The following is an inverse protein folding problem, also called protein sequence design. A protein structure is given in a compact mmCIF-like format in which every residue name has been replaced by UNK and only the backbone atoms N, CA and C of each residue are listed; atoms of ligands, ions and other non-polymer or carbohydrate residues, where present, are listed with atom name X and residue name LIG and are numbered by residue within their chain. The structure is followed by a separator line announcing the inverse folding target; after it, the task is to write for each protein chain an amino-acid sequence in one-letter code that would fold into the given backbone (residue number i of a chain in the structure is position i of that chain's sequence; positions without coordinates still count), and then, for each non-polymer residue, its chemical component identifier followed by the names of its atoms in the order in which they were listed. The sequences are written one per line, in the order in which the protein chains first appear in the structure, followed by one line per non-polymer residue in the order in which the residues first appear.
data_IF_594142467062
#
_entry.id   IF_594142467062
#
_cell.length_a   1.000
_cell.length_b   1.000
_cell.length_c   1.000
_cell.angle_alpha   90.00
_cell.angle_beta   90.00
_cell.angle_gamma   90.00
#
_symmetry.space_group_name_H-M   'P 1'
#
loop_
_entity.id
_entity.type
_entity.pdbx_description
1 polymer ?
#
# COMPACT_ATOMS: atom_id res chain seq x y z
N UNK A 1 26.94 7.86 -19.69
CA UNK A 1 26.77 8.97 -17.99
C UNK A 1 26.86 8.18 -17.48
N UNK A 2 27.33 8.34 -15.95
CA UNK A 2 28.08 7.49 -14.91
C UNK A 2 26.88 7.03 -14.37
N UNK A 3 26.22 5.38 -14.23
CA UNK A 3 25.02 5.27 -13.44
C UNK A 3 25.14 5.50 -12.23
N UNK A 4 23.79 6.07 -11.36
CA UNK A 4 23.66 6.24 -9.97
C UNK A 4 23.50 4.70 -9.36
N UNK A 5 24.19 5.17 -7.85
CA UNK A 5 24.15 3.90 -7.15
C UNK A 5 23.76 3.83 -6.50
N UNK A 6 22.68 2.94 -5.85
CA UNK A 6 21.53 3.48 -4.67
C UNK A 6 21.34 2.05 -3.94
N UNK A 7 21.45 2.53 -2.40
CA UNK A 7 21.28 1.47 -1.72
C UNK A 7 20.27 1.51 -1.14
N UNK A 8 19.11 0.21 -1.45
CA UNK A 8 17.68 0.96 -0.85
C UNK A 8 17.94 0.09 0.60
N UNK A 9 17.21 0.35 1.21
CA UNK A 9 17.02 0.15 2.85
C UNK A 9 15.52 -0.24 2.75
N UNK A 10 14.74 -1.64 2.42
CA UNK A 10 13.58 -2.21 2.55
C UNK A 10 13.50 -2.18 4.12
N UNK A 11 11.86 -2.75 4.61
CA UNK A 11 11.74 -3.03 5.90
C UNK A 11 11.42 -4.43 5.70
N UNK A 12 10.93 -4.88 4.11
CA UNK A 12 11.07 -6.11 4.23
C UNK A 12 11.24 -6.83 3.09
N UNK A 13 11.60 -8.17 2.67
CA UNK A 13 11.74 -8.40 1.46
C UNK A 13 10.54 -8.63 0.23
N UNK A 14 10.83 -9.29 -0.53
CA UNK A 14 9.28 -9.49 -1.51
C UNK A 14 8.28 -9.81 -1.14
N UNK A 15 7.60 -10.79 0.06
CA UNK A 15 6.55 -10.79 0.60
C UNK A 15 5.73 -9.99 1.36
N UNK A 16 6.84 -8.29 1.94
CA UNK A 16 5.82 -7.26 2.23
C UNK A 16 5.25 -6.66 1.34
N UNK A 17 4.28 -5.99 1.74
CA UNK A 17 3.63 -5.48 0.79
C UNK A 17 3.96 -4.18 0.19
N UNK A 18 4.55 -3.52 1.39
CA UNK A 18 5.12 -2.27 1.12
C UNK A 18 5.96 -2.08 0.31
N UNK A 19 6.79 -2.81 1.21
CA UNK A 19 8.52 -2.94 -0.11
C UNK A 19 8.09 -3.29 -1.08
N UNK A 20 7.19 -4.23 -1.77
CA UNK A 20 7.41 -5.04 -2.56
C UNK A 20 7.07 -3.84 -3.68
N UNK A 21 5.53 -3.11 -3.37
CA UNK A 21 5.27 -2.05 -3.98
C UNK A 21 5.53 -0.30 -4.47
N UNK A 22 6.25 -0.24 -3.16
CA UNK A 22 6.88 0.58 -3.16
C UNK A 22 8.43 1.31 -3.99
N UNK A 23 9.17 -0.05 -3.53
CA UNK A 23 10.16 0.37 -3.87
C UNK A 23 10.78 -1.07 -4.78
N UNK A 24 10.46 -2.76 -4.71
CA UNK A 24 11.02 -3.45 -4.94
C UNK A 24 10.60 -3.55 -6.78
N UNK A 25 9.27 -3.41 -7.30
CA UNK A 25 9.03 -3.47 -8.35
C UNK A 25 9.44 -2.44 -9.21
N UNK A 26 10.16 -1.26 -8.61
CA UNK A 26 10.75 -0.31 -9.80
C UNK A 26 11.89 -0.39 -9.94
N UNK A 27 13.10 -1.98 -9.76
CA UNK A 27 14.38 -1.94 -9.58
C UNK A 27 14.32 -2.43 -10.85
N UNK A 28 13.72 -3.04 -11.80
CA UNK A 28 14.13 -3.14 -13.25
C UNK A 28 14.08 -1.98 -14.09
N UNK A 29 12.94 -1.68 -13.87
CA UNK A 29 12.47 -0.30 -14.87
C UNK A 29 13.62 1.17 -14.51
N UNK A 30 14.11 1.20 -12.90
CA UNK A 30 14.97 2.32 -12.24
C UNK A 30 16.31 1.95 -13.09
N UNK A 31 16.98 0.33 -13.32
CA UNK A 31 17.89 -0.04 -13.96
C UNK A 31 17.78 0.19 -15.73
N UNK A 32 17.48 0.86 -16.16
CA UNK A 32 17.08 0.92 -17.61
C UNK A 32 16.79 2.84 -17.85
N UNK A 33 16.63 3.22 -16.92
CA UNK A 33 16.64 4.82 -16.09
C UNK A 33 17.94 5.06 -15.64
N UNK A 34 19.50 4.01 -16.06
CA UNK A 34 20.76 4.27 -15.55
C UNK A 34 20.66 3.97 -13.60
N UNK A 35 19.79 3.68 -12.93
CA UNK A 35 20.10 3.67 -11.80
C UNK A 35 20.53 2.58 -11.17
N UNK A 36 21.52 1.98 -10.38
CA UNK A 36 21.81 0.70 -10.06
C UNK A 36 21.28 1.03 -8.57
N UNK A 37 20.51 -0.57 -8.54
CA UNK A 37 20.08 -0.26 -6.91
C UNK A 37 20.26 -1.70 -6.08
N UNK A 38 20.98 -1.69 -4.98
CA UNK A 38 21.36 -2.47 -4.31
C UNK A 38 20.49 -2.83 -3.19
N UNK A 39 19.50 -3.92 -2.83
CA UNK A 39 18.46 -4.07 -1.69
C UNK A 39 19.08 -4.56 -0.39
N UNK A 40 18.83 -3.91 0.96
CA UNK A 40 19.00 -4.17 2.13
C UNK A 40 17.90 -4.72 3.01
N UNK A 41 17.13 -5.68 2.68
CA UNK A 41 16.27 -6.23 3.32
C UNK A 41 16.68 -5.66 5.21
N UNK A 42 15.88 -5.41 6.00
CA UNK A 42 15.90 -5.39 7.39
C UNK A 42 15.51 -6.62 7.74
N UNK A 43 13.60 -7.27 7.02
CA UNK A 43 13.60 -8.57 7.31
C UNK A 43 13.22 -9.48 6.25
N UNK A 44 13.97 -10.87 6.45
CA UNK A 44 13.40 -11.82 5.00
C UNK A 44 12.16 -11.89 4.89
N UNK A 45 12.08 -13.06 4.33
CA UNK A 45 10.58 -13.66 4.14
C UNK A 45 10.23 -14.86 5.07
N UNK A 46 11.31 -15.48 5.60
CA UNK A 46 11.21 -16.02 6.43
C UNK A 46 10.43 -15.34 7.94
N UNK A 47 11.08 -14.22 7.70
CA UNK A 47 10.84 -13.67 9.50
C UNK A 47 9.17 -13.43 8.81
N UNK A 48 8.58 -13.01 8.07
CA UNK A 48 7.04 -12.79 7.31
C UNK A 48 6.18 -14.40 8.13
N UNK A 49 6.71 -15.36 6.99
CA UNK A 49 6.27 -16.66 7.10
C UNK A 49 6.20 -17.21 9.07
N UNK A 50 7.47 -16.85 9.89
CA UNK A 50 7.55 -17.19 10.98
C UNK A 50 6.13 -16.28 12.04
N UNK A 51 5.80 -14.92 11.28
CA UNK A 51 5.23 -13.68 11.92
C UNK A 51 3.65 -14.32 11.96
N UNK A 52 3.19 -14.45 10.65
CA UNK A 52 1.93 -15.23 10.30
C UNK A 52 1.59 -16.70 10.17
N UNK A 53 2.67 -17.65 10.62
CA UNK A 53 2.38 -18.80 10.92
C UNK A 53 2.66 -18.90 12.38
N UNK A 54 2.86 -20.09 13.06
CA UNK A 54 2.36 -21.11 14.12
C UNK A 54 3.39 -20.08 15.33
N UNK A 55 4.06 -19.97 14.64
CA UNK A 55 5.34 -19.41 15.96
C UNK A 55 6.16 -18.41 15.72
N UNK A 56 4.64 -16.81 16.26
CA UNK A 56 5.06 -15.64 16.47
C UNK A 56 6.13 -15.08 16.82
N UNK A 57 6.04 -15.73 18.28
CA UNK A 57 7.48 -15.43 19.58
C UNK A 57 8.97 -15.82 18.46
N UNK A 58 9.17 -16.90 17.87
CA UNK A 58 10.43 -16.99 17.29
C UNK A 58 10.78 -16.02 16.34
N UNK A 59 9.59 -15.79 15.45
CA UNK A 59 9.69 -14.26 14.96
C UNK A 59 10.71 -12.93 15.42
N UNK A 60 9.77 -12.76 16.61
CA UNK A 60 10.10 -11.73 17.36
C UNK A 60 11.84 -11.70 18.39
N UNK A 61 12.48 -12.74 18.65
CA UNK A 61 13.59 -13.29 19.06
C UNK A 61 14.43 -13.03 18.12
N UNK A 62 14.30 -13.87 16.84
CA UNK A 62 15.30 -13.21 15.69
C UNK A 62 15.36 -12.02 15.34
N UNK A 63 14.12 -10.98 15.75
CA UNK A 63 14.08 -9.35 15.05
C UNK A 63 15.89 -8.99 15.48
N UNK A 64 16.44 -8.93 16.93
CA UNK A 64 17.59 -8.93 17.32
C UNK A 64 18.91 -9.06 16.14
N UNK A 65 19.00 -10.32 15.68
CA UNK A 65 19.60 -10.48 14.91
C UNK A 65 19.83 -9.58 13.47
N UNK A 66 18.38 -9.28 13.24
CA UNK A 66 18.67 -8.57 11.95
C UNK A 66 18.93 -7.05 12.06
N UNK A 67 18.78 -6.42 13.41
CA UNK A 67 18.96 -5.44 14.05
C UNK A 67 20.38 -5.29 13.71
N UNK A 68 21.27 -6.09 14.03
CA UNK A 68 22.34 -6.54 14.39
C UNK A 68 23.21 -6.65 13.14
N UNK A 69 22.81 -7.71 11.99
CA UNK A 69 22.88 -7.40 10.54
C UNK A 69 22.73 -5.89 9.79
N UNK A 70 21.60 -5.77 10.33
CA UNK A 70 21.24 -3.82 9.36
C UNK A 70 22.50 -2.78 10.09
N UNK A 71 22.64 -2.97 11.48
CA UNK A 71 24.03 -2.05 11.94
C UNK A 71 25.32 -2.55 11.54
N UNK A 72 25.85 -3.74 11.40
CA UNK A 72 26.94 -3.92 10.63
C UNK A 72 27.23 -3.28 8.73
N UNK A 73 25.81 -3.63 7.88
CA UNK A 73 25.93 -3.12 7.04
C UNK A 73 26.21 -1.51 6.79
N UNK A 74 25.13 -0.60 7.92
CA UNK A 74 25.53 0.70 7.49
C UNK A 74 27.02 1.17 8.12
N UNK A 75 27.75 -0.04 9.15
CA UNK A 75 29.19 0.29 9.36
C UNK A 75 30.07 0.67 8.10
N UNK A 76 30.02 -0.50 6.89
CA UNK A 76 30.27 -0.68 6.23
C UNK A 76 30.62 0.49 5.23
N UNK A 77 31.95 1.11 4.64
CA UNK A 77 32.03 1.78 4.05
C UNK A 77 31.14 1.65 2.62
N UNK A 78 30.31 2.70 2.26
CA UNK A 78 29.36 2.47 1.09
C UNK A 78 30.02 3.46 -0.02
N UNK A 79 30.44 3.00 -1.19
CA UNK A 79 30.01 3.08 -2.54
C UNK A 79 28.93 3.95 -3.35
N UNK A 80 28.23 3.56 -2.69
CA UNK A 80 26.89 4.72 -3.12
C UNK A 80 26.77 5.84 -3.26
N UNK A 81 26.02 6.42 -4.51
CA UNK A 81 25.51 8.10 -4.38
C UNK A 81 24.47 8.55 -3.36
N UNK A 82 23.52 7.26 -2.83
CA UNK A 82 22.82 7.91 -2.25
C UNK A 82 22.21 6.49 -1.79
N UNK A 83 21.20 6.62 -0.36
CA UNK A 83 20.91 6.00 0.39
C UNK A 83 18.80 6.31 -0.28
N UNK A 84 18.12 5.25 -0.03
CA UNK A 84 16.82 5.13 -0.33
C UNK A 84 16.17 4.14 1.25
N UNK A 85 15.63 4.58 1.92
CA UNK A 85 15.11 4.18 2.93
C UNK A 85 13.56 4.36 3.11
N UNK A 86 12.74 3.28 3.18
CA UNK A 86 11.57 2.82 3.53
C UNK A 86 10.93 2.97 5.04
N UNK A 87 10.93 4.37 5.14
CA UNK A 87 10.22 4.79 6.59
C UNK A 87 11.07 4.97 7.44
N UNK A 88 11.78 4.15 7.88
CA UNK A 88 12.80 4.31 9.08
C UNK A 88 13.99 2.92 8.64
N UNK A 89 15.01 3.32 9.62
CA UNK A 89 16.20 2.15 9.54
C UNK A 89 16.00 1.24 10.55
N UNK A 90 15.46 1.60 11.55
CA UNK A 90 15.63 0.88 12.96
C UNK A 90 14.07 1.10 13.42
N UNK A 91 13.13 0.23 13.17
CA UNK A 91 11.88 0.02 14.40
C UNK A 91 12.00 0.18 15.53
N UNK A 92 11.09 0.74 16.18
CA UNK A 92 11.16 1.06 17.74
C UNK A 92 12.57 1.62 18.39
N UNK A 93 13.70 2.04 17.69
CA UNK A 93 14.93 2.78 17.90
C UNK A 93 14.69 3.76 18.36
N UNK A 94 15.42 4.61 18.95
CA UNK A 94 15.44 6.60 19.22
C UNK A 94 16.30 6.51 17.63
N UNK A 95 15.64 8.02 17.40
CA UNK A 95 16.41 8.71 15.90
C UNK A 95 18.06 9.04 16.16
N UNK A 96 18.79 9.08 17.14
CA UNK A 96 20.07 9.16 17.26
C UNK A 96 21.01 8.26 16.91
N UNK A 97 20.45 6.93 17.14
CA UNK A 97 21.01 5.86 16.42
C UNK A 97 20.84 6.23 14.95
N UNK A 98 19.65 6.09 14.36
CA UNK A 98 19.76 6.51 13.25
C UNK A 98 20.30 7.19 12.25
N UNK A 99 19.78 8.82 12.95
CA UNK A 99 21.06 9.93 12.21
C UNK A 99 22.45 9.59 12.93
N UNK A 100 23.23 9.00 13.62
CA UNK A 100 24.79 8.35 13.28
C UNK A 100 25.11 7.91 11.94
N UNK A 101 24.01 6.79 12.13
CA UNK A 101 24.24 5.75 10.89
C UNK A 101 23.75 6.20 9.03
N UNK A 102 22.61 7.35 9.42
CA UNK A 102 22.32 8.57 8.36
C UNK A 102 23.73 8.71 7.86
N UNK A 103 24.88 9.36 8.55
CA UNK A 103 25.93 9.90 8.23
C UNK A 103 27.18 9.45 7.25
N UNK A 104 27.24 7.66 7.12
CA UNK A 104 27.73 7.00 6.89
C UNK A 104 27.29 7.10 4.90
N UNK A 105 26.20 7.77 4.93
CA UNK A 105 25.93 8.15 3.16
C UNK A 105 26.18 9.94 3.22
N UNK A 106 26.06 10.12 2.04
CA UNK A 106 26.52 11.79 1.02
C UNK A 106 24.81 12.14 1.65
N UNK A 107 24.31 11.77 1.09
CA UNK A 107 22.60 11.88 1.13
C UNK A 107 21.52 11.16 1.52
N UNK A 108 20.48 10.94 1.47
CA UNK A 108 19.15 9.94 1.87
C UNK A 108 17.70 10.53 1.40
N UNK A 109 16.88 9.88 0.70
CA UNK A 109 15.52 9.56 0.28
C UNK A 109 14.72 9.13 1.22
N UNK A 110 14.09 9.40 1.94
CA UNK A 110 13.45 8.70 2.39
C UNK A 110 11.29 8.08 1.81
N UNK A 111 10.66 7.38 2.02
CA UNK A 111 9.62 6.87 1.26
C UNK A 111 8.88 6.65 2.41
N UNK A 112 7.13 7.17 2.32
CA UNK A 112 6.22 6.61 3.18
C UNK A 112 4.98 6.15 1.97
N UNK A 113 4.26 5.39 2.58
CA UNK A 113 3.01 4.49 2.43
C UNK A 113 2.29 4.55 3.04
N UNK A 114 2.33 4.53 4.49
CA UNK A 114 1.61 4.50 5.68
C UNK A 114 1.92 5.32 6.92
N UNK A 115 1.15 6.54 7.20
CA UNK A 115 1.34 6.98 8.48
C UNK A 115 2.01 6.42 9.38
N UNK A 116 3.07 5.57 9.61
CA UNK A 116 4.31 5.25 10.46
C UNK A 116 4.42 6.13 11.43
N UNK A 117 4.46 7.25 11.34
CA UNK A 117 4.28 8.36 12.24
C UNK A 117 3.83 8.15 13.69
N UNK A 118 2.37 7.40 13.44
CA UNK A 118 1.05 7.54 14.36
C UNK A 118 1.15 6.15 15.15
N UNK A 119 2.62 5.20 14.98
CA UNK A 119 2.31 3.72 15.48
C UNK A 119 3.60 4.57 16.76
N UNK A 120 3.92 6.23 16.55
CA UNK A 120 4.79 6.39 17.75
C UNK A 120 4.42 7.46 18.76
N UNK A 121 3.83 8.26 18.06
CA UNK A 121 2.73 9.85 18.42
C UNK A 121 1.80 8.88 18.79
N UNK A 122 1.22 8.26 18.80
CA UNK A 122 -0.59 8.35 19.33
C UNK A 122 -0.23 6.70 19.75
N UNK A 123 0.98 6.22 20.38
CA UNK A 123 1.04 4.87 20.98
C UNK A 123 0.43 4.91 22.36
N UNK A 124 0.07 4.25 22.63
CA UNK A 124 -0.70 3.89 24.12
C UNK A 124 -0.10 4.36 25.19
N UNK A 125 1.07 3.46 24.94
CA UNK A 125 2.61 3.75 25.54
C UNK A 125 2.88 4.93 25.90
N UNK A 126 3.35 5.71 27.02
CA UNK A 126 3.62 7.20 27.55
C UNK A 126 4.83 7.58 26.79
N UNK A 127 5.75 6.34 27.42
CA UNK A 127 7.35 6.34 27.29
C UNK A 127 7.79 6.00 25.53
N UNK A 128 7.07 5.50 24.86
CA UNK A 128 7.42 5.36 23.32
C UNK A 128 6.67 7.24 23.19
N UNK A 129 5.53 7.23 23.24
CA UNK A 129 5.26 9.01 22.69
C UNK A 129 6.32 9.64 23.17
N UNK A 130 6.63 9.87 24.28
CA UNK A 130 7.95 10.99 24.71
C UNK A 130 9.56 10.24 24.21
N UNK A 131 9.81 9.28 23.43
CA UNK A 131 11.23 9.28 23.54
C UNK A 131 11.18 9.25 21.95
N UNK A 132 9.49 8.50 20.98
CA UNK A 132 10.10 8.18 20.02
C UNK A 132 8.89 9.20 18.89
N UNK A 133 7.57 9.82 19.47
CA UNK A 133 6.88 9.82 18.84
C UNK A 133 7.14 11.23 17.81
N UNK A 134 8.49 11.90 18.06
CA UNK A 134 9.23 12.87 16.65
C UNK A 134 9.85 12.08 16.11
N UNK A 135 10.14 10.99 16.16
CA UNK A 135 11.28 10.15 15.60
C UNK A 135 11.24 10.36 13.99
N UNK A 136 10.03 9.86 13.38
CA UNK A 136 9.73 9.64 12.19
C UNK A 136 10.24 11.53 11.62
N UNK A 137 9.51 12.36 12.17
CA UNK A 137 9.62 13.97 11.99
C UNK A 137 11.07 14.30 11.52
N UNK A 138 11.85 13.80 12.53
CA UNK A 138 13.52 14.18 12.54
C UNK A 138 13.83 13.45 10.97
N UNK A 139 13.19 12.03 11.05
CA UNK A 139 13.92 11.57 9.87
C UNK A 139 13.38 12.14 8.53
N UNK A 140 12.71 12.45 8.78
CA UNK A 140 12.06 13.56 7.06
C UNK A 140 12.58 14.77 7.34
N UNK A 141 12.89 15.46 8.14
CA UNK A 141 13.57 16.54 8.53
C UNK A 141 15.17 16.61 7.22
N UNK A 142 15.55 15.28 8.01
CA UNK A 142 17.35 15.32 7.82
C UNK A 142 17.46 14.99 6.61
N UNK A 143 15.93 14.66 5.44
CA UNK A 143 16.30 13.96 4.23
C UNK A 143 16.68 14.43 2.67
N UNK A 144 17.09 13.94 2.24
CA UNK A 144 17.09 14.98 0.84
C UNK A 144 15.99 15.44 0.11
N UNK A 145 14.95 14.37 0.36
CA UNK A 145 13.98 14.00 -0.26
C UNK A 145 13.29 13.28 0.28
N UNK A 146 12.00 13.50 0.93
CA UNK A 146 10.68 12.81 1.02
C UNK A 146 9.51 12.31 0.16
N UNK A 147 9.70 10.86 -0.02
CA UNK A 147 8.44 10.93 -1.24
C UNK A 147 7.35 10.12 -0.05
N UNK A 148 6.10 11.00 -0.57
CA UNK A 148 5.10 10.84 0.36
C UNK A 148 3.90 9.67 -0.77
N UNK A 149 3.54 8.57 0.12
CA UNK A 149 2.20 8.05 -0.85
C UNK A 149 0.96 8.70 -1.00
N UNK A 150 1.27 9.99 -0.42
CA UNK A 150 -0.25 10.52 -0.55
C UNK A 150 -0.04 12.38 -0.26
N UNK A 151 -1.25 12.91 0.04
CA UNK A 151 -1.35 14.53 0.47
C UNK A 151 -1.11 14.30 1.91
N UNK A 152 -1.63 13.51 2.79
CA UNK A 152 -1.73 13.64 3.96
C UNK A 152 -0.53 13.19 4.46
N UNK A 153 0.53 12.50 4.35
CA UNK A 153 2.11 11.79 4.69
C UNK A 153 2.78 12.87 4.14
N UNK A 154 2.45 13.72 2.60
CA UNK A 154 3.42 15.12 2.29
C UNK A 154 3.12 15.96 3.14
N UNK A 155 1.80 16.28 4.35
CA UNK A 155 1.38 17.65 5.14
C UNK A 155 2.22 17.01 6.13
N UNK A 156 2.52 15.85 6.45
CA UNK A 156 3.42 15.61 7.43
C UNK A 156 4.84 15.93 7.69
N UNK A 157 4.88 15.56 6.08
CA UNK A 157 6.88 15.92 6.06
C UNK A 157 6.68 17.11 5.85
N UNK A 158 6.13 18.33 5.67
CA UNK A 158 5.81 19.77 5.62
C UNK A 158 5.84 20.13 6.89
N UNK A 159 4.93 20.05 7.94
CA UNK A 159 4.80 20.23 9.27
C UNK A 159 6.41 19.65 10.06
N UNK A 160 7.17 18.50 9.86
CA UNK A 160 8.14 17.75 10.31
C UNK A 160 9.13 18.80 9.79
N UNK A 161 9.22 19.73 8.69
CA UNK A 161 10.34 20.69 8.35
C UNK A 161 11.24 19.97 6.96
N UNK A 162 10.48 19.26 6.25
CA UNK A 162 11.07 18.42 5.44
C UNK A 162 11.73 19.06 4.35
N UNK A 163 13.06 19.48 3.64
CA UNK A 163 13.08 20.71 2.74
C UNK A 163 12.86 20.21 1.34
N UNK A 164 12.79 18.85 0.97
CA UNK A 164 11.74 18.77 0.00
C UNK A 164 11.08 17.59 -0.07
N UNK A 165 10.03 17.76 -0.51
CA UNK A 165 8.63 16.73 -0.65
C UNK A 165 8.00 16.89 -1.93
N UNK A 166 8.02 15.18 -2.65
CA UNK A 166 7.24 14.43 -3.76
C UNK A 166 6.16 13.97 -3.61
N UNK A 167 5.39 13.34 -4.20
CA UNK A 167 4.27 12.89 -4.10
C UNK A 167 4.27 11.72 -5.35
N UNK A 168 4.85 10.48 -4.94
CA UNK A 168 4.69 9.32 -5.92
C UNK A 168 3.46 8.29 -5.15
N UNK A 169 2.39 7.83 -6.16
CA UNK A 169 1.48 7.03 -5.14
C UNK A 169 2.22 5.84 -5.33
N UNK A 170 1.07 4.85 -4.44
CA UNK A 170 1.31 3.74 -4.67
C UNK A 170 0.84 3.06 -5.91
N UNK A 171 1.59 2.07 -6.82
CA UNK A 171 1.34 1.94 -8.22
C UNK A 171 1.52 0.44 -8.42
N UNK A 172 0.79 0.55 -9.39
CA UNK A 172 0.76 -1.27 -10.13
C UNK A 172 1.69 -1.12 -11.61
N UNK A 173 2.36 -2.61 -11.91
CA UNK A 173 2.33 -2.93 -12.71
C UNK A 173 1.04 -3.14 -13.62
N UNK A 174 0.99 -2.07 -14.25
CA UNK A 174 -0.33 -2.48 -15.15
C UNK A 174 -0.59 -3.48 -16.21
N UNK A 175 0.89 -3.95 -16.76
CA UNK A 175 0.79 -5.43 -17.51
C UNK A 175 0.13 -6.46 -16.95
N UNK A 176 0.18 -6.67 -15.64
CA UNK A 176 0.09 -8.01 -14.88
C UNK A 176 -1.86 -7.70 -14.75
N UNK A 177 -2.52 -6.76 -14.70
CA UNK A 177 -3.77 -6.41 -14.89
C UNK A 177 -4.40 -6.30 -16.08
N UNK A 178 -5.01 -7.64 -16.54
CA UNK A 178 -6.10 -7.44 -17.25
C UNK A 178 -7.17 -7.34 -17.50
N UNK A 179 -8.32 -6.57 -18.45
CA UNK A 179 -9.58 -6.27 -18.10
C UNK A 179 -10.47 -7.72 -17.57
N UNK A 180 -11.15 -7.78 -16.71
CA UNK A 180 -11.91 -8.34 -16.48
C UNK A 180 -13.27 -8.73 -17.30
N UNK A 181 -13.51 -10.35 -17.79
CA UNK A 181 -14.48 -10.57 -18.63
C UNK A 181 -15.81 -10.80 -17.91
N UNK A 182 -16.41 -9.76 -17.58
CA UNK A 182 -18.08 -10.01 -17.41
C UNK A 182 -18.77 -10.91 -18.24
N UNK A 183 -19.16 -11.84 -17.85
CA UNK A 183 -20.12 -12.45 -18.60
C UNK A 183 -21.06 -11.93 -18.02
N UNK A 184 -22.34 -11.62 -19.15
CA UNK A 184 -23.31 -11.12 -18.51
C UNK A 184 -24.60 -11.86 -17.85
N UNK A 185 -24.55 -13.35 -17.95
CA UNK A 185 -25.42 -14.58 -17.37
C UNK A 185 -25.07 -14.62 -16.08
N UNK A 186 -24.20 -14.31 -15.88
CA UNK A 186 -24.03 -14.89 -13.81
C UNK A 186 -24.28 -13.71 -13.16
N UNK A 187 -24.59 -13.96 -11.72
CA UNK A 187 -24.86 -12.83 -10.89
C UNK A 187 -23.51 -12.07 -10.86
N UNK A 188 -23.54 -11.00 -10.28
CA UNK A 188 -22.67 -10.15 -10.08
C UNK A 188 -21.27 -10.57 -9.13
N UNK A 189 -20.42 -9.91 -9.08
CA UNK A 189 -19.75 -10.82 -7.99
C UNK A 189 -18.45 -8.98 -7.12
N UNK A 190 -19.17 -9.14 -5.86
CA UNK A 190 -18.65 -8.02 -5.01
C UNK A 190 -17.57 -8.86 -4.41
N UNK A 191 -16.14 -7.92 -5.23
CA UNK A 191 -15.39 -8.53 -4.37
C UNK A 191 -14.56 -7.73 -3.36
N UNK A 192 -13.45 -8.27 -2.56
CA UNK A 192 -12.96 -7.96 -1.42
C UNK A 192 -11.50 -8.36 -1.44
N UNK A 193 -10.36 -7.14 -1.51
CA UNK A 193 -8.75 -8.30 -1.45
C UNK A 193 -8.06 -7.48 -0.50
N UNK A 194 -7.58 -8.35 0.53
CA UNK A 194 -6.65 -7.60 1.86
C UNK A 194 -5.61 -8.40 2.36
N UNK A 195 -5.72 -8.22 3.35
CA UNK A 195 -5.14 -9.19 4.35
C UNK A 195 -5.89 -9.68 6.07
N UNK A 196 -5.71 -10.60 6.31
CA UNK A 196 -6.23 -10.81 8.08
C UNK A 196 -6.30 -9.57 8.68
N UNK A 197 -5.39 -9.26 8.23
CA UNK A 197 -5.20 -8.00 9.53
C UNK A 197 -6.45 -6.79 9.38
N UNK A 198 -6.79 -6.69 7.95
CA UNK A 198 -7.54 -5.63 7.48
C UNK A 198 -9.15 -5.96 6.92
N UNK A 199 -9.06 -7.06 7.68
CA UNK A 199 -10.33 -7.74 6.84
C UNK A 199 -11.44 -7.05 7.77
N UNK A 200 -11.16 -6.98 8.82
CA UNK A 200 -12.70 -6.08 10.00
C UNK A 200 -13.00 -4.99 9.17
N UNK A 201 -12.46 -4.06 8.79
CA UNK A 201 -12.92 -3.25 7.64
C UNK A 201 -14.37 -3.80 6.79
N UNK A 202 -14.14 -4.67 6.07
CA UNK A 202 -14.92 -5.49 5.62
C UNK A 202 -15.83 -6.16 6.02
N UNK A 203 -15.96 -6.64 7.45
CA UNK A 203 -16.55 -7.37 8.55
C UNK A 203 -17.44 -6.60 9.18
N UNK A 204 -17.34 -5.29 9.35
CA UNK A 204 -17.94 -3.79 9.46
C UNK A 204 -19.36 -3.88 8.43
N UNK A 205 -18.93 -3.80 7.69
CA UNK A 205 -19.80 -4.19 6.14
C UNK A 205 -20.98 -4.85 6.62
N UNK A 206 -20.54 -6.07 7.17
CA UNK A 206 -21.38 -7.21 6.62
C UNK A 206 -22.66 -7.50 6.34
N UNK A 207 -23.28 -7.05 7.39
CA UNK A 207 -24.98 -6.99 7.39
C UNK A 207 -25.37 -6.50 6.12
N UNK A 208 -24.51 -5.15 5.55
CA UNK A 208 -24.92 -4.47 4.05
C UNK A 208 -25.08 -4.89 3.24
N UNK A 209 -23.75 -6.18 3.16
CA UNK A 209 -22.76 -6.98 1.94
C UNK A 209 -24.16 -8.37 2.01
N UNK A 210 -24.33 -8.65 3.04
CA UNK A 210 -25.21 -9.90 3.55
C UNK A 210 -27.16 -9.57 2.34
N UNK A 211 -27.15 -8.00 2.89
CA UNK A 211 -28.83 -7.92 2.14
C UNK A 211 -28.84 -7.63 0.71
N UNK A 212 -27.57 -6.95 0.24
CA UNK A 212 -27.46 -6.82 -0.89
C UNK A 212 -27.10 -8.43 -1.40
N UNK A 213 -26.63 -9.24 -1.58
CA UNK A 213 -26.47 -10.18 -1.67
C UNK A 213 -27.64 -11.32 -2.28
N UNK A 214 -28.39 -10.85 -1.03
CA UNK A 214 -29.65 -11.64 -0.74
C UNK A 214 -30.95 -10.94 -1.57
N UNK A 215 -31.17 -9.98 -1.85
CA UNK A 215 -31.94 -9.05 -2.32
C UNK A 215 -31.60 -8.68 -3.87
N UNK A 216 -30.38 -8.77 -4.14
CA UNK A 216 -30.04 -8.51 -5.44
C UNK A 216 -29.29 -9.67 -6.24
N UNK A 217 -29.09 -11.41 -5.42
CA UNK A 217 -28.72 -12.15 -6.52
C UNK A 217 -27.24 -11.81 -6.62
N UNK A 218 -26.48 -10.99 -5.34
CA UNK A 218 -25.06 -10.70 -6.17
C UNK A 218 -24.16 -12.31 -5.40
N UNK A 219 -22.88 -12.29 -5.65
CA UNK A 219 -21.74 -13.42 -4.86
C UNK A 219 -20.73 -12.65 -4.54
N UNK A 220 -20.39 -13.02 -3.15
CA UNK A 220 -18.88 -11.95 -2.39
C UNK A 220 -17.99 -13.26 -2.98
N UNK A 221 -16.99 -12.47 -2.99
CA UNK A 221 -15.15 -13.04 -3.35
C UNK A 221 -14.72 -12.44 -2.41
N UNK A 222 -13.58 -12.88 -1.34
CA UNK A 222 -12.99 -12.13 -0.29
C UNK A 222 -11.47 -13.12 -0.68
N UNK A 223 -10.60 -12.34 -1.06
CA UNK A 223 -8.97 -13.08 -1.08
C UNK A 223 -8.42 -12.07 -0.35
N UNK A 224 -7.78 -13.09 0.34
CA UNK A 224 -6.88 -13.04 1.21
C UNK A 224 -7.41 -12.50 3.17
N UNK A 225 -9.06 -13.27 2.91
CA UNK A 225 -9.66 -13.10 4.20
C UNK A 225 -8.97 -14.51 5.12
N UNK A 226 -9.31 -14.45 6.40
CA UNK A 226 -9.25 -16.07 6.79
C UNK A 226 -10.25 -16.68 6.59
N UNK A 227 -10.01 -18.26 6.58
CA UNK A 227 -10.90 -19.12 5.58
C UNK A 227 -12.26 -18.76 6.90
N UNK A 228 -12.22 -18.73 8.07
CA UNK A 228 -13.32 -19.04 9.00
C UNK A 228 -13.91 -17.79 9.09
N UNK A 229 -13.97 -16.51 8.19
CA UNK A 229 -14.25 -15.79 7.58
C UNK A 229 -15.48 -15.49 7.24
N UNK A 230 -15.74 -17.04 6.14
CA UNK A 230 -16.53 -17.26 5.69
C UNK A 230 -18.05 -17.67 6.31
N UNK A 231 -17.61 -18.44 7.61
CA UNK A 231 -18.81 -18.33 8.49
C UNK A 231 -19.83 -17.46 9.49
N UNK A 232 -19.13 -16.25 9.17
CA UNK A 232 -19.75 -15.14 9.84
C UNK A 232 -20.92 -14.63 8.94
N UNK A 233 -20.93 -14.51 7.82
CA UNK A 233 -22.31 -14.42 6.97
C UNK A 233 -23.20 -15.51 7.16
N UNK A 234 -24.36 -14.81 7.77
CA UNK A 234 -25.41 -14.88 7.20
C UNK A 234 -26.28 -14.84 6.42
N UNK A 235 -26.84 -15.94 5.42
CA UNK A 235 -28.24 -15.84 4.52
C UNK A 235 -27.00 -15.51 3.16
N UNK A 236 -25.59 -15.76 3.27
CA UNK A 236 -24.91 -15.86 1.43
C UNK A 236 -23.85 -16.99 2.55
N UNK A 237 -23.28 -17.31 1.10
CA UNK A 237 -21.53 -17.84 1.57
C UNK A 237 -20.69 -16.89 0.48
N UNK A 238 -19.78 -16.35 1.36
CA UNK A 238 -18.75 -15.76 0.58
C UNK A 238 -17.94 -17.30 0.02
N UNK A 239 -17.31 -16.76 -1.23
CA UNK A 239 -16.17 -17.50 -1.30
C UNK A 239 -15.20 -17.00 -0.80
N UNK A 240 -13.74 -17.60 -0.35
CA UNK A 240 -13.02 -17.27 0.09
C UNK A 240 -11.70 -18.01 -0.08
N UNK A 241 -10.67 -16.88 -0.84
CA UNK A 241 -9.76 -17.58 -1.75
C UNK A 241 -8.34 -17.32 -0.71
N UNK A 242 -7.10 -18.05 -0.85
CA UNK A 242 -5.97 -17.69 -0.48
C UNK A 242 -5.14 -16.42 -1.25
N UNK A 243 -4.84 -15.95 -0.68
CA UNK A 243 -4.30 -14.52 -1.11
C UNK A 243 -2.76 -14.98 -1.76
N UNK A 244 -2.54 -15.17 -3.43
CA UNK A 244 -0.83 -14.77 -3.46
C UNK A 244 -0.77 -13.95 -4.54
N UNK A 245 0.66 -13.29 -4.83
CA UNK A 245 1.36 -12.26 -5.88
C UNK A 245 0.97 -13.18 -7.19
N UNK A 246 0.81 -14.16 -7.49
CA UNK A 246 0.91 -14.65 -8.36
C UNK A 246 -0.36 -14.99 -9.11
N UNK A 247 -1.33 -15.01 -8.30
CA UNK A 247 -2.76 -15.14 -8.52
C UNK A 247 -3.19 -13.73 -8.06
N UNK A 248 -3.38 -13.11 -7.53
CA UNK A 248 -3.81 -11.73 -7.06
C UNK A 248 -4.76 -11.09 -7.91
N UNK A 249 -4.20 -10.74 -9.51
CA UNK A 249 -4.38 -9.90 -10.69
C UNK A 249 -5.60 -10.99 -11.29
N UNK A 250 -5.58 -12.30 -11.55
CA UNK A 250 -6.66 -13.33 -11.89
C UNK A 250 -7.73 -13.14 -10.81
N UNK A 251 -7.51 -13.46 -9.70
CA UNK A 251 -8.96 -13.53 -8.90
C UNK A 251 -9.62 -11.78 -8.84
N UNK A 252 -9.01 -10.63 -9.02
CA UNK A 252 -9.50 -9.90 -8.89
C UNK A 252 -10.66 -9.69 -10.12
N UNK A 253 -9.66 -10.26 -11.53
CA UNK A 253 -10.47 -10.21 -12.88
C UNK A 253 -11.98 -11.00 -12.52
N UNK A 254 -12.10 -11.68 -11.60
CA UNK A 254 -13.43 -12.28 -11.47
C UNK A 254 -14.20 -11.88 -10.53
N UNK A 255 -14.08 -10.42 -10.12
CA UNK A 255 -14.88 -9.78 -9.75
C UNK A 255 -15.71 -8.27 -10.53
N UNK A 256 -16.81 -8.26 -10.53
CA UNK A 256 -17.86 -7.21 -11.27
C UNK A 256 -17.47 -5.94 -10.09
N UNK A 257 -17.39 -6.02 -9.12
CA UNK A 257 -17.41 -4.57 -8.02
C UNK A 257 -16.50 -4.96 -7.22
N UNK A 258 -15.50 -3.80 -7.10
CA UNK A 258 -14.18 -4.09 -5.74
C UNK A 258 -14.94 -2.88 -4.96
N UNK A 259 -14.43 -3.71 -3.48
CA UNK A 259 -15.33 -2.00 -2.40
C UNK A 259 -13.86 -2.84 -1.29
N UNK A 260 -13.92 -1.39 -1.02
CA UNK A 260 -12.37 -0.48 -0.04
C UNK A 260 -13.62 0.02 0.68
N UNK A 261 -13.67 -0.41 1.70
CA UNK A 261 -14.34 -0.15 3.28
C UNK A 261 -13.38 0.50 4.14
N UNK A 262 -13.29 1.84 4.91
CA UNK A 262 -12.67 2.58 6.00
C UNK A 262 -13.52 3.09 6.82
N UNK A 263 -12.27 2.98 8.17
CA UNK A 263 -12.87 4.03 9.14
C UNK A 263 -12.51 5.38 9.09
N UNK A 264 -13.03 6.48 8.79
CA UNK A 264 -12.10 7.72 9.38
C UNK A 264 -11.27 8.18 10.23
N UNK A 265 -10.17 7.66 10.52
CA UNK A 265 -9.20 7.63 11.39
C UNK A 265 -8.02 8.43 10.59
N UNK A 266 -7.21 9.04 11.98
CA UNK A 266 -5.92 9.44 11.26
C UNK A 266 -4.87 8.45 10.98
N UNK A 267 -5.16 7.19 10.88
CA UNK A 267 -3.93 5.94 10.76
C UNK A 267 -4.83 5.38 8.88
N UNK A 268 -5.57 5.49 8.53
CA UNK A 268 -6.37 5.30 7.51
C UNK A 268 -5.99 6.20 6.40
N UNK A 269 -6.33 7.56 6.93
CA UNK A 269 -6.21 8.71 6.24
C UNK A 269 -4.58 8.34 5.66
N UNK A 270 -3.48 7.94 6.02
CA UNK A 270 -2.27 7.96 5.67
C UNK A 270 -2.16 6.80 4.54
N UNK A 271 -3.16 5.87 4.13
CA UNK A 271 -3.36 4.84 3.31
C UNK A 271 -3.24 5.38 2.31
N UNK A 272 -2.62 4.20 0.94
CA UNK A 272 -2.41 5.10 -0.56
C UNK A 272 -3.24 4.32 -1.24
N UNK A 273 -4.21 3.42 -0.63
CA UNK A 273 -5.50 3.24 -1.75
C UNK A 273 -5.30 2.53 -3.00
N UNK A 274 -4.06 1.42 -2.33
CA UNK A 274 -3.43 0.48 -3.43
C UNK A 274 -4.66 -0.48 -4.07
N UNK A 275 -5.41 -1.24 -3.16
CA UNK A 275 -6.95 -1.99 -3.62
C UNK A 275 -7.44 -1.22 -4.47
N UNK A 276 -8.07 0.23 -4.46
CA UNK A 276 -8.97 0.71 -5.93
C UNK A 276 -8.30 0.92 -6.95
N UNK A 277 -6.81 1.23 -6.76
CA UNK A 277 -6.03 0.94 -8.17
C UNK A 277 -6.42 -0.83 -8.67
N UNK A 278 -5.96 -1.61 -7.79
CA UNK A 278 -5.68 -2.76 -8.12
C UNK A 278 -6.99 -3.23 -9.12
N UNK A 279 -7.82 -2.89 -8.13
CA UNK A 279 -9.59 -2.84 -9.14
C UNK A 279 -9.54 -1.99 -10.04
N UNK A 280 -9.26 -1.13 -10.24
CA UNK A 280 -9.53 -0.13 -11.67
C UNK A 280 -8.21 -0.52 -11.97
N UNK A 281 -7.13 -1.10 -12.16
CA UNK A 281 -6.52 -1.89 -13.14
C UNK A 281 -7.15 -2.88 -13.59
N UNK A 282 -7.92 -3.53 -13.49
CA UNK A 282 -8.63 -4.87 -13.94
C UNK A 282 -10.22 -3.93 -14.76
N UNK A 283 -10.03 -2.45 -14.65
CA UNK A 283 -11.24 -2.34 -15.42
C UNK A 283 -12.32 -2.19 -14.46
N UNK A 284 -12.48 -2.41 -12.60
CA UNK A 284 -13.71 -2.35 -12.63
C UNK A 284 -14.02 -1.70 -11.85
N UNK A 285 -15.25 -1.20 -11.92
CA UNK A 285 -15.43 -0.03 -11.20
C UNK A 285 -15.62 0.09 -9.49
N UNK A 286 -15.20 0.77 -8.48
CA UNK A 286 -15.18 0.78 -7.13
C UNK A 286 -16.21 1.31 -6.69
N UNK A 287 -16.76 0.71 -5.22
CA UNK A 287 -17.02 1.35 -4.07
C UNK A 287 -16.41 1.45 -3.10
N UNK A 288 -15.78 2.63 -2.72
CA UNK A 288 -15.01 2.99 -1.36
C UNK A 288 -15.68 4.23 -0.65
N UNK A 289 -15.14 4.28 0.97
CA UNK A 289 -15.51 5.06 2.06
C UNK A 289 -14.59 6.06 1.41
N UNK A 290 -15.07 7.79 1.75
CA UNK A 290 -14.46 8.95 1.13
C UNK A 290 -13.17 9.17 2.16
N UNK A 291 -12.51 8.23 2.53
CA UNK A 291 -11.39 8.59 3.77
C UNK A 291 -9.83 8.42 2.69
N UNK A 292 -8.83 9.73 3.08
CA UNK A 292 -7.71 10.04 2.83
C UNK A 292 -7.79 10.28 1.35
N UNK A 293 -6.29 9.05 0.43
CA UNK A 293 -6.73 9.56 -0.55
C UNK A 293 -7.81 8.66 -1.28
N UNK A 294 -8.98 8.21 -1.03
CA UNK A 294 -9.42 7.53 -2.10
C UNK A 294 -10.44 8.47 -2.53
N UNK A 295 -10.84 9.70 -2.08
CA UNK A 295 -11.65 11.16 -2.67
C UNK A 295 -10.78 11.11 -3.54
N UNK A 296 -9.42 11.26 -3.68
CA UNK A 296 -8.73 11.55 -5.50
C UNK A 296 -8.27 10.42 -5.90
N UNK A 297 -8.59 9.23 -5.45
CA UNK A 297 -9.04 8.02 -6.98
C UNK A 297 -9.72 7.89 -7.28
N UNK A 298 -10.99 7.81 -6.54
CA UNK A 298 -12.44 7.71 -6.80
C UNK A 298 -13.28 9.13 -7.19
N UNK A 299 -13.04 9.29 -8.43
CA UNK A 299 -14.03 10.75 -9.03
C UNK A 299 -15.46 9.74 -9.21
N UNK A 300 -16.51 10.39 -7.78
CA UNK A 300 -17.79 9.60 -7.67
C UNK A 300 -18.39 10.31 -8.60
N UNK A 301 -19.18 9.07 -9.77
CA UNK A 301 -20.02 9.00 -10.84
C UNK A 301 -18.93 8.67 -11.93
N UNK A 302 -18.35 8.79 -11.93
CA UNK A 302 -17.13 8.61 -13.19
C UNK A 302 -16.77 7.53 -13.22
N UNK A 303 -15.80 7.44 -12.26
CA UNK A 303 -14.83 5.67 -12.11
C UNK A 303 -14.79 4.91 -11.07
N UNK A 304 -16.69 5.45 -10.28
CA UNK A 304 -16.71 4.89 -9.13
C UNK A 304 -17.17 5.31 -7.73
N UNK A 305 -17.92 4.93 -7.13
CA UNK A 305 -19.20 5.64 -6.03
C UNK A 305 -18.13 5.73 -5.11
N UNK A 306 -18.51 6.78 -4.11
CA UNK A 306 -17.65 7.38 -2.60
C UNK A 306 -19.12 7.28 -2.01
N UNK A 307 -19.09 6.51 -0.65
CA UNK A 307 -19.86 5.79 0.18
C UNK A 307 -20.04 6.33 1.87
N UNK A 308 -20.28 7.37 2.66
CA UNK A 308 -20.17 7.51 3.50
C UNK A 308 -20.94 6.88 4.73
N UNK A 309 -22.13 5.88 4.36
CA UNK A 309 -22.62 5.41 5.53
C UNK A 309 -23.11 3.95 4.67
N UNK A 310 -24.66 3.47 5.86
CA UNK A 310 -25.16 2.19 5.19
C UNK A 310 -26.07 2.08 4.05
N UNK A 311 -26.87 3.12 3.76
CA UNK A 311 -28.01 3.50 3.15
C UNK A 311 -26.86 3.47 1.38
N UNK A 312 -26.22 4.66 1.63
CA UNK A 312 -25.15 4.87 0.94
C UNK A 312 -24.27 4.10 -0.19
N UNK A 313 -24.11 2.82 0.93
CA UNK A 313 -23.23 1.86 0.56
C UNK A 313 -24.19 0.78 -0.19
N UNK A 314 -25.06 0.71 -0.06
CA UNK A 314 -26.48 0.31 -0.20
C UNK A 314 -26.80 0.73 -1.81
N UNK A 315 -26.80 1.32 -2.09
CA UNK A 315 -27.42 2.36 -2.94
C UNK A 315 -26.23 2.03 -3.92
N UNK A 316 -25.17 2.29 -3.78
CA UNK A 316 -24.08 2.15 -4.57
C UNK A 316 -23.49 1.05 -5.13
N UNK A 317 -23.96 -0.30 -4.31
CA UNK A 317 -23.79 -1.39 -4.65
C UNK A 317 -25.37 -2.12 -5.62
N UNK A 318 -26.24 -1.35 -5.64
CA UNK A 318 -27.67 -1.47 -6.11
C UNK A 318 -27.51 -1.29 -7.34
N UNK A 319 -26.72 -0.14 -7.45
CA UNK A 319 -27.06 0.57 -8.97
C UNK A 319 -26.14 0.16 -9.25
N UNK A 320 -24.90 -0.48 -9.25
CA UNK A 320 -23.87 -1.51 -9.93
C UNK A 320 -24.25 -2.71 -10.23
N UNK A 321 -25.00 -3.67 -9.07
CA UNK A 321 -25.70 -4.74 -9.76
C UNK A 321 -26.31 -4.37 -10.84
N UNK A 322 -27.43 -3.82 -10.92
CA UNK A 322 -28.31 -3.45 -11.63
C UNK A 322 -28.24 -2.84 -12.97
N UNK A 323 -26.56 -2.60 -13.33
CA UNK A 323 -26.35 -2.04 -14.33
C UNK A 323 -25.09 -2.61 -14.73
N UNK A 324 -24.94 -3.40 -15.99
CA UNK A 324 -23.82 -3.88 -16.35
C UNK A 324 -22.49 -2.77 -17.04
N UNK A 325 -23.75 -2.16 -17.81
CA UNK A 325 -23.09 -0.46 -18.94
C UNK A 325 -22.43 0.47 -17.85
N UNK A 326 -22.58 0.49 -16.73
CA UNK A 326 -22.94 1.15 -15.53
C UNK A 326 -21.24 0.83 -15.16
N UNK A 327 -21.52 -0.50 -14.80
CA UNK A 327 -20.14 -1.19 -14.60
C UNK A 327 -18.93 -0.50 -15.55
N UNK A 328 -19.39 -1.10 -16.47
CA UNK A 328 -18.43 -1.31 -17.65
C UNK A 328 -17.76 0.19 -18.25
N UNK A 329 -18.74 0.94 -17.95
CA UNK A 329 -18.38 2.74 -18.13
C UNK A 329 -17.52 2.90 -16.83
N UNK A 330 -17.52 2.66 -15.85
CA UNK A 330 -17.52 3.15 -14.48
C UNK A 330 -15.84 2.08 -14.41
N UNK A 331 -15.83 1.03 -15.26
CA UNK A 331 -14.26 0.35 -15.28
C UNK A 331 -13.71 1.27 -16.17
N UNK A 332 -14.09 1.27 -17.46
CA UNK A 332 -13.24 2.01 -18.62
C UNK A 332 -12.06 3.68 -17.92
N UNK A 333 -13.34 4.20 -17.18
CA UNK A 333 -12.50 5.39 -17.10
C UNK A 333 -12.02 5.14 -15.57
N UNK A 334 -11.87 4.35 -14.56
CA UNK A 334 -10.83 3.76 -14.02
C UNK A 334 -9.68 3.52 -14.29
N UNK A 335 -9.48 1.85 -15.38
CA UNK A 335 -8.62 1.94 -16.12
C UNK A 335 -7.45 2.87 -16.46
N UNK A 336 -8.06 4.00 -17.48
CA UNK A 336 -7.65 4.68 -18.37
C UNK A 336 -7.21 5.89 -16.74
N UNK A 337 -7.68 5.97 -16.25
CA UNK A 337 -7.00 6.60 -14.89
C UNK A 337 -5.65 5.74 -14.40
N UNK A 338 -5.69 4.57 -13.94
CA UNK A 338 -4.32 3.86 -13.75
C UNK A 338 -3.74 4.00 -14.52
N UNK A 339 -3.51 3.91 -15.80
CA UNK A 339 -2.76 4.12 -16.57
C UNK A 339 -1.94 5.13 -17.17
N UNK A 340 -2.60 5.95 -16.67
CA UNK A 340 -2.29 7.93 -16.65
C UNK A 340 -1.62 8.41 -15.35
N UNK A 341 -2.01 7.33 -14.54
CA UNK A 341 -1.51 8.45 -12.73
C UNK A 341 -1.00 7.11 -12.14
N UNK A 342 -1.59 6.06 -11.87
CA UNK A 342 -0.85 5.38 -10.62
C UNK A 342 -0.61 3.70 -11.44
N UNK A 343 0.39 3.64 -12.76
CA UNK A 343 1.11 3.07 -13.28
C UNK A 343 2.43 3.16 -12.96
N UNK A 344 3.40 1.56 -13.13
CA UNK A 344 5.03 1.62 -13.26
C UNK A 344 5.17 2.71 -14.19
N UNK A 345 4.54 2.54 -15.50
CA UNK A 345 4.75 3.43 -16.35
C UNK A 345 4.77 5.06 -16.37
N UNK A 346 3.73 5.62 -16.07
CA UNK A 346 3.69 6.65 -15.51
C UNK A 346 4.55 7.41 -14.35
N UNK A 347 4.64 6.23 -13.52
CA UNK A 347 5.76 7.25 -12.13
C UNK A 347 7.66 6.43 -12.07
N UNK A 348 8.05 5.48 -12.64
CA UNK A 348 9.06 5.43 -13.01
C UNK A 348 9.69 6.48 -13.40
N UNK A 349 9.91 7.03 -14.25
CA UNK A 349 10.37 8.72 -14.76
C UNK A 349 10.75 9.30 -13.52
N UNK A 350 9.13 10.06 -12.83
CA UNK A 350 9.62 10.65 -11.70
C UNK A 350 10.24 10.09 -10.82
N UNK A 351 9.89 8.75 -10.53
CA UNK A 351 10.96 8.79 -9.31
C UNK A 351 12.14 8.22 -9.44
N UNK A 352 12.71 8.14 -10.67
CA UNK A 352 14.35 8.24 -11.44
C UNK A 352 15.02 9.62 -11.56
N UNK A 353 13.75 10.66 -11.63
CA UNK A 353 14.62 11.85 -11.56
C UNK A 353 14.70 12.81 -9.97
N UNK A 354 13.65 12.03 -9.37
CA UNK A 354 13.62 12.42 -7.85
C UNK A 354 15.34 12.13 -7.30
N UNK A 355 15.39 10.50 -7.16
CA UNK A 355 16.44 9.94 -7.51
C UNK A 355 17.67 10.16 -7.27
N UNK A 356 17.84 10.82 -8.69
CA UNK A 356 19.28 11.71 -9.47
C UNK A 356 19.47 12.91 -8.83
N UNK A 357 18.56 13.99 -8.59
CA UNK A 357 18.65 14.75 -8.47
C UNK A 357 18.88 14.73 -6.70
N UNK A 358 18.25 13.89 -5.84
CA UNK A 358 18.62 13.47 -4.51
C UNK A 358 20.28 12.86 -4.31
N UNK A 359 21.15 12.57 -5.07
CA UNK A 359 21.84 12.10 -5.38
C UNK A 359 23.47 12.51 -5.94
N UNK A 360 23.03 13.64 -6.43
CA UNK A 360 23.90 14.93 -6.69
C UNK A 360 23.95 16.26 -5.92
N UNK A 361 23.08 16.07 -4.72
CA UNK A 361 22.93 16.84 -3.96
C UNK A 361 24.09 16.77 -2.88
#
# INVERSE_FOLDING_TARGET
MKRLKVLLFSKYSRRGPSSRLRSLQYLAPLRDHGIDVQVHALFPDAYLEALYGDRPGAAKSRAWGYFGRRFMQLLRRHEHDLAWIEGELFPYLPYWIEATLARSFKSYVVDYDDALFHKYDQSTNPLVRRLLGRKIDRIMRGAACVIAGNRYLAARARQAGAARIEIIPTVVDEQRYTAANTADDQPPVIGWIGSPATEHYMLDMRRTLEQVCADDHARLLLVGARPETASLFAGTTPEVVAWSEATEAAMIARMDIGIMPLLDSPWERGKCGYKIIQYMACGLPVVASPVGVNVNIVHHGENGLLATDEAAWRDALERLIASPALRQRMGAAGRARVEAEYSLGAQVPRLADILRRAGHA
#
